data_IF_686326145635
#
_entry.id   IF_686326145635
#
_cell.length_a   1.000
_cell.length_b   1.000
_cell.length_c   1.000
_cell.angle_alpha   90.00
_cell.angle_beta   90.00
_cell.angle_gamma   90.00
#
_symmetry.space_group_name_H-M   'P 1'
#
loop_
_entity.id
_entity.type
_entity.pdbx_description
1 polymer ?
#
# COMPACT_ATOMS: atom_id res chain seq x y z
N UNK A 1 56.20 -22.98 14.54
CA UNK A 1 56.89 -21.92 14.04
C UNK A 1 57.54 -22.36 12.82
N UNK A 2 56.28 -22.86 11.77
CA UNK A 2 56.80 -23.01 10.71
C UNK A 2 56.34 -21.97 9.27
N UNK A 3 56.89 -21.40 9.07
CA UNK A 3 56.78 -20.66 7.84
C UNK A 3 56.39 -20.98 6.52
N UNK A 4 55.06 -21.04 5.59
CA UNK A 4 54.98 -21.91 4.31
C UNK A 4 54.81 -20.57 3.29
N UNK A 5 55.63 -20.18 2.53
CA UNK A 5 55.89 -19.49 1.43
C UNK A 5 55.16 -19.59 0.18
N UNK A 6 53.70 -18.94 0.13
CA UNK A 6 53.54 -19.08 -1.31
C UNK A 6 53.90 -18.40 -2.38
N UNK A 7 53.90 -18.79 -3.13
CA UNK A 7 54.48 -18.27 -4.65
C UNK A 7 53.46 -17.45 -5.91
N UNK A 8 53.70 -16.18 -5.98
CA UNK A 8 52.73 -15.81 -7.08
C UNK A 8 53.00 -16.26 -8.95
N UNK A 9 51.89 -16.73 -8.91
CA UNK A 9 51.62 -17.41 -10.62
C UNK A 9 50.75 -16.26 -11.45
N UNK A 10 51.85 -15.55 -12.34
CA UNK A 10 51.69 -14.48 -13.34
C UNK A 10 50.72 -15.40 -14.48
N UNK A 11 49.40 -15.28 -15.02
CA UNK A 11 49.28 -15.40 -16.79
C UNK A 11 48.88 -14.15 -17.63
N UNK A 12 49.81 -14.46 -18.37
CA UNK A 12 49.38 -13.83 -19.92
C UNK A 12 48.63 -14.11 -20.22
N UNK A 13 47.81 -13.96 -20.95
CA UNK A 13 46.97 -14.23 -22.14
C UNK A 13 47.29 -13.34 -23.28
N UNK A 14 47.82 -13.40 -24.01
CA UNK A 14 47.91 -13.57 -25.78
C UNK A 14 46.66 -13.62 -26.78
N UNK A 15 45.76 -12.23 -27.21
CA UNK A 15 44.88 -12.43 -27.79
C UNK A 15 45.33 -12.87 -29.41
N UNK A 16 45.57 -13.65 -29.87
CA UNK A 16 45.02 -13.59 -31.60
C UNK A 16 44.37 -13.93 -32.16
N UNK A 17 43.94 -12.59 -32.79
CA UNK A 17 43.35 -11.71 -33.78
C UNK A 17 42.79 -12.70 -35.56
N UNK A 18 42.11 -13.67 -35.38
CA UNK A 18 41.78 -14.39 -36.92
C UNK A 18 40.71 -13.59 -37.28
N UNK A 19 41.17 -12.86 -38.50
CA UNK A 19 39.96 -12.19 -39.84
C UNK A 19 39.50 -13.68 -40.50
N UNK A 20 38.55 -14.23 -41.03
CA UNK A 20 37.58 -14.60 -42.06
C UNK A 20 37.30 -13.32 -42.78
N UNK A 21 37.90 -13.55 -43.92
CA UNK A 21 37.15 -12.81 -45.38
C UNK A 21 36.75 -13.56 -46.23
N UNK A 22 35.52 -13.96 -46.22
CA UNK A 22 34.58 -14.45 -46.98
C UNK A 22 34.15 -13.34 -48.68
N UNK A 23 34.63 -14.00 -49.58
CA UNK A 23 34.13 -13.26 -50.58
C UNK A 23 33.12 -13.82 -51.75
N UNK A 24 32.65 -13.51 -52.65
CA UNK A 24 31.30 -13.95 -53.98
C UNK A 24 29.47 -14.00 -53.51
N UNK A 25 28.62 -12.98 -54.15
CA UNK A 25 29.03 -12.83 -55.16
C UNK A 25 27.61 -12.20 -55.77
N UNK A 26 27.65 -11.46 -56.58
CA UNK A 26 26.58 -11.09 -57.45
C UNK A 26 25.63 -11.77 -57.29
N UNK A 27 24.34 -11.12 -57.66
CA UNK A 27 23.02 -11.38 -58.46
C UNK A 27 22.26 -9.86 -59.39
N UNK A 28 22.44 -9.96 -60.52
CA UNK A 28 21.38 -8.73 -60.67
C UNK A 28 20.31 -9.16 -60.73
N UNK A 29 19.09 -8.20 -61.56
CA UNK A 29 17.74 -8.30 -62.11
C UNK A 29 16.76 -7.73 -61.14
N UNK A 30 16.58 -6.29 -61.07
CA UNK A 30 15.84 -5.74 -62.70
C UNK A 30 14.36 -6.13 -62.82
N UNK A 31 13.40 -5.30 -62.08
CA UNK A 31 11.81 -4.56 -62.83
C UNK A 31 11.22 -4.23 -61.90
N UNK A 32 10.83 -2.76 -61.88
CA UNK A 32 9.34 -2.47 -62.43
C UNK A 32 8.37 -2.80 -62.13
N UNK A 33 7.35 -2.02 -61.14
CA UNK A 33 6.11 -1.99 -60.97
C UNK A 33 6.17 -1.24 -59.86
N UNK A 34 5.77 0.50 -60.34
CA UNK A 34 5.03 1.36 -59.37
C UNK A 34 3.46 0.84 -60.06
N UNK A 35 2.55 0.64 -58.82
CA UNK A 35 1.08 0.94 -58.92
C UNK A 35 0.61 1.82 -57.24
N UNK A 36 0.69 2.86 -57.91
CA UNK A 36 -0.21 3.90 -56.84
C UNK A 36 -1.30 3.51 -56.69
N UNK A 37 -2.31 2.82 -55.94
CA UNK A 37 -3.81 2.73 -55.53
C UNK A 37 -3.51 3.83 -54.54
N UNK A 38 -4.63 4.82 -54.93
CA UNK A 38 -5.26 5.76 -54.09
C UNK A 38 -6.20 4.64 -52.69
N UNK A 39 -5.73 4.71 -51.75
CA UNK A 39 -6.56 4.14 -50.62
C UNK A 39 -7.38 5.58 -49.89
N UNK A 40 -8.62 5.65 -50.11
CA UNK A 40 -8.95 6.90 -49.22
C UNK A 40 -9.49 6.56 -48.32
N UNK A 41 -9.10 6.55 -47.26
CA UNK A 41 -9.65 6.59 -45.53
C UNK A 41 -10.52 7.40 -45.35
N UNK A 42 -11.69 7.28 -45.60
CA UNK A 42 -13.05 7.36 -44.75
C UNK A 42 -13.07 7.56 -43.20
N UNK A 43 -12.32 8.74 -42.69
CA UNK A 43 -11.97 8.13 -41.26
C UNK A 43 -13.63 8.49 -40.57
N UNK A 44 -14.41 7.72 -39.75
CA UNK A 44 -15.15 7.76 -38.99
C UNK A 44 -15.01 8.75 -37.50
N UNK A 45 -15.55 10.17 -38.23
CA UNK A 45 -15.93 10.85 -36.85
C UNK A 45 -16.76 10.76 -36.82
N UNK A 46 -16.46 10.19 -35.20
CA UNK A 46 -17.44 9.83 -34.09
C UNK A 46 -17.01 9.04 -32.87
N UNK A 47 -16.20 9.89 -32.13
CA UNK A 47 -16.25 9.46 -30.50
C UNK A 47 -14.95 10.31 -30.06
N UNK A 48 -15.66 11.99 -29.54
CA UNK A 48 -14.71 12.88 -29.29
C UNK A 48 -15.46 13.63 -28.62
N UNK A 49 -16.10 13.19 -27.57
CA UNK A 49 -17.19 14.27 -26.74
C UNK A 49 -17.69 13.48 -25.37
N UNK A 50 -16.49 13.41 -24.67
CA UNK A 50 -16.71 13.04 -23.53
C UNK A 50 -15.16 13.22 -22.58
N UNK A 51 -14.01 13.88 -23.12
CA UNK A 51 -12.92 14.02 -22.97
C UNK A 51 -12.79 15.46 -22.41
N UNK A 52 -13.56 16.54 -22.99
CA UNK A 52 -13.40 17.85 -22.62
C UNK A 52 -13.60 19.20 -21.66
N UNK A 53 -13.97 18.55 -20.56
CA UNK A 53 -14.81 19.72 -19.55
C UNK A 53 -14.20 19.72 -17.82
N UNK A 54 -13.21 19.01 -18.20
CA UNK A 54 -13.17 19.39 -16.57
C UNK A 54 -11.62 19.32 -16.22
N UNK A 55 -10.97 20.80 -17.50
CA UNK A 55 -9.58 21.00 -17.16
C UNK A 55 -9.37 22.61 -16.40
N UNK A 56 -10.36 22.96 -15.88
CA UNK A 56 -9.67 24.24 -15.38
C UNK A 56 -10.04 24.43 -13.63
N UNK A 57 -9.83 23.25 -13.05
CA UNK A 57 -9.48 23.02 -12.39
C UNK A 57 -7.86 23.51 -12.28
N UNK A 58 -7.24 24.50 -11.78
CA UNK A 58 -6.55 25.34 -11.94
C UNK A 58 -5.11 24.39 -11.38
N UNK A 59 -4.15 24.56 -12.49
CA UNK A 59 -2.98 23.19 -12.49
C UNK A 59 -2.28 23.59 -11.34
N UNK A 60 -2.49 23.05 -10.03
CA UNK A 60 -2.09 22.94 -8.74
C UNK A 60 -0.42 22.68 -9.65
N UNK A 61 0.47 23.50 -9.31
CA UNK A 61 1.79 23.14 -9.91
C UNK A 61 2.15 22.19 -9.10
N UNK A 62 2.42 21.34 -10.11
CA UNK A 62 2.87 19.99 -9.41
C UNK A 62 4.48 20.11 -8.98
N UNK A 63 4.49 20.65 -7.64
CA UNK A 63 5.73 21.13 -7.10
C UNK A 63 6.26 19.73 -7.47
N UNK A 64 7.51 20.01 -7.99
CA UNK A 64 8.49 18.51 -8.47
C UNK A 64 9.33 18.17 -7.02
N UNK A 65 8.20 17.13 -7.00
CA UNK A 65 8.91 16.42 -5.36
C UNK A 65 10.05 15.32 -5.95
N UNK A 66 11.57 16.00 -5.97
CA UNK A 66 12.24 15.18 -6.07
C UNK A 66 13.21 14.72 -5.26
N UNK A 67 13.23 13.09 -5.23
CA UNK A 67 14.35 13.03 -4.32
C UNK A 67 15.62 12.92 -3.63
N UNK A 68 16.14 13.87 -4.60
CA UNK A 68 17.65 14.93 -4.51
C UNK A 68 17.90 14.51 -2.96
N UNK A 69 17.42 14.88 -2.15
CA UNK A 69 17.42 14.39 -0.31
C UNK A 69 17.24 13.76 -0.39
N UNK A 70 16.49 12.86 -0.71
CA UNK A 70 15.96 12.01 -0.20
C UNK A 70 14.44 11.93 0.66
N UNK A 71 13.89 13.22 0.39
CA UNK A 71 12.87 14.18 1.66
C UNK A 71 13.14 14.86 2.86
N UNK A 72 14.49 14.62 3.15
CA UNK A 72 15.37 15.37 4.26
C UNK A 72 14.71 16.87 4.19
N UNK A 73 14.56 17.75 2.65
CA UNK A 73 14.35 18.99 2.57
C UNK A 73 13.28 19.09 1.97
N UNK A 74 12.03 17.97 2.62
CA UNK A 74 10.24 18.36 1.88
C UNK A 74 9.89 18.95 3.26
N UNK A 75 9.49 20.20 2.99
CA UNK A 75 8.86 21.00 4.11
C UNK A 75 7.20 21.04 4.02
N UNK A 76 6.67 19.70 3.10
CA UNK A 76 5.03 19.91 3.02
C UNK A 76 4.40 18.83 4.62
N UNK A 77 3.21 19.50 4.91
CA UNK A 77 2.48 18.74 5.62
C UNK A 77 3.57 18.14 6.90
N UNK A 78 3.54 16.91 7.18
CA UNK A 78 4.00 16.47 8.64
C UNK A 78 5.56 15.95 7.83
N UNK A 79 6.06 15.66 6.96
CA UNK A 79 7.41 15.39 6.61
C UNK A 79 8.39 15.75 6.98
N UNK A 80 8.48 17.05 7.39
CA UNK A 80 9.47 17.94 8.29
C UNK A 80 9.23 17.60 9.91
N UNK A 81 8.63 17.05 10.06
CA UNK A 81 8.41 17.41 11.60
C UNK A 81 8.82 16.07 12.25
N UNK A 82 9.84 16.15 12.53
CA UNK A 82 11.17 15.39 13.18
C UNK A 82 10.54 14.82 14.69
N UNK A 83 9.07 15.82 15.47
CA UNK A 83 8.68 15.31 16.65
C UNK A 83 7.23 14.36 16.40
N UNK A 84 7.14 14.05 15.14
CA UNK A 84 5.90 13.19 14.93
C UNK A 84 6.81 12.02 15.03
N UNK A 85 6.57 11.51 16.15
CA UNK A 85 7.22 9.98 16.41
C UNK A 85 6.65 8.57 16.36
N UNK A 86 5.90 8.83 14.66
CA UNK A 86 5.47 8.04 13.75
C UNK A 86 5.46 8.32 12.14
N UNK A 87 6.86 8.67 12.08
CA UNK A 87 7.09 9.07 10.61
C UNK A 87 8.34 7.88 9.94
N UNK A 88 7.65 7.31 8.86
CA UNK A 88 8.14 6.56 8.02
C UNK A 88 9.35 7.02 6.78
N UNK A 89 10.38 5.82 6.58
CA UNK A 89 10.79 4.49 6.54
C UNK A 89 11.39 4.64 8.15
N UNK A 90 11.87 3.62 8.49
CA UNK A 90 12.33 2.98 9.85
C UNK A 90 13.33 1.73 9.60
N UNK A 91 14.16 1.72 10.43
CA UNK A 91 15.33 0.74 10.58
C UNK A 91 14.95 -0.07 11.36
N UNK A 92 14.99 -1.58 11.09
CA UNK A 92 14.66 -2.15 11.95
C UNK A 92 15.85 -3.00 12.94
N UNK A 93 16.29 -3.19 13.92
CA UNK A 93 17.58 -3.54 14.10
C UNK A 93 17.83 -5.01 14.72
N UNK A 94 18.75 -5.63 14.80
CA UNK A 94 18.45 -7.13 15.44
C UNK A 94 17.50 -8.00 16.04
N UNK A 95 17.04 -6.81 17.42
CA UNK A 95 16.44 -7.79 18.07
C UNK A 95 14.69 -7.81 17.83
N UNK A 96 14.45 -7.02 16.08
CA UNK A 96 13.12 -7.08 15.67
C UNK A 96 13.26 -8.62 14.73
N UNK A 97 14.91 -9.03 14.07
CA UNK A 97 14.68 -9.43 12.68
C UNK A 97 15.22 -11.06 13.47
N UNK A 98 15.91 -11.34 14.57
CA UNK A 98 16.58 -12.28 15.07
C UNK A 98 15.21 -13.28 15.52
N UNK A 99 15.50 -14.48 15.40
CA UNK A 99 14.04 -15.63 15.82
C UNK A 99 14.33 -15.30 17.14
N UNK A 100 14.99 -14.81 17.89
CA UNK A 100 15.35 -14.89 19.44
C UNK A 100 13.79 -14.00 19.92
N UNK A 101 12.48 -13.31 19.44
CA UNK A 101 11.67 -12.78 19.23
C UNK A 101 10.79 -13.56 19.80
N UNK A 102 10.30 -13.76 21.21
CA UNK A 102 9.38 -14.39 21.62
C UNK A 102 8.18 -15.05 20.51
N UNK A 103 7.92 -16.29 19.95
CA UNK A 103 7.49 -17.36 19.17
C UNK A 103 5.69 -17.02 20.09
N UNK A 104 5.69 -16.99 20.80
CA UNK A 104 4.42 -17.21 21.95
C UNK A 104 3.19 -15.94 21.76
N UNK A 105 3.52 -14.76 20.63
CA UNK A 105 2.54 -13.61 20.05
C UNK A 105 2.44 -13.80 19.16
N UNK A 106 2.83 -14.57 18.21
CA UNK A 106 2.79 -14.55 16.83
C UNK A 106 1.51 -14.12 16.06
N UNK A 107 0.64 -12.83 16.22
CA UNK A 107 -0.64 -12.58 15.70
C UNK A 107 -0.52 -13.10 14.00
N UNK A 108 -1.70 -14.18 13.69
CA UNK A 108 -1.91 -14.24 12.29
C UNK A 108 -2.85 -13.02 11.44
N UNK A 109 -2.21 -12.46 10.62
CA UNK A 109 -3.35 -11.76 9.74
C UNK A 109 -3.53 -12.51 8.37
N UNK A 110 -4.73 -11.80 7.52
CA UNK A 110 -4.70 -13.05 6.61
C UNK A 110 -4.67 -11.96 5.23
N UNK A 111 -4.23 -12.69 4.40
CA UNK A 111 -3.99 -12.09 2.79
C UNK A 111 -4.71 -12.67 2.17
N UNK A 112 -5.53 -12.41 1.14
CA UNK A 112 -5.90 -13.15 -0.19
C UNK A 112 -5.17 -12.38 -1.42
N UNK A 113 -5.14 -12.62 -2.44
CA UNK A 113 -4.09 -12.09 -3.48
C UNK A 113 -4.99 -13.00 -4.80
N UNK A 114 -5.81 -12.81 -5.18
CA UNK A 114 -6.48 -13.59 -6.45
C UNK A 114 -5.28 -13.37 -7.67
N UNK A 115 -4.96 -14.04 -8.32
CA UNK A 115 -4.19 -13.92 -9.60
C UNK A 115 -4.44 -12.88 -10.28
N UNK A 116 -3.75 -11.75 -10.71
CA UNK A 116 -3.97 -10.44 -11.37
C UNK A 116 -4.48 -10.75 -12.96
N UNK A 117 -5.54 -10.72 -13.61
CA UNK A 117 -5.23 -10.58 -15.22
C UNK A 117 -4.01 -9.54 -15.88
N UNK A 118 -4.12 -9.66 -16.82
CA UNK A 118 -3.07 -9.34 -17.60
C UNK A 118 -3.34 -7.63 -17.70
N UNK A 119 -3.89 -7.00 -17.08
CA UNK A 119 -4.19 -5.79 -17.75
C UNK A 119 -3.34 -4.53 -16.48
N UNK A 120 -2.31 -4.66 -16.20
CA UNK A 120 -1.95 -3.76 -14.99
C UNK A 120 -1.45 -2.51 -15.63
N UNK A 121 -2.21 -1.50 -15.32
CA UNK A 121 -1.78 -0.16 -15.61
C UNK A 121 -0.72 0.54 -14.89
N UNK A 122 0.48 1.12 -15.64
CA UNK A 122 1.97 1.14 -15.38
C UNK A 122 1.59 2.85 -14.92
N UNK A 123 2.09 3.52 -13.68
CA UNK A 123 1.77 4.91 -13.92
C UNK A 123 3.03 5.50 -13.26
N UNK A 124 3.70 6.90 -13.41
CA UNK A 124 4.47 7.55 -12.85
C UNK A 124 4.19 8.94 -12.88
N UNK A 125 4.22 8.96 -11.54
CA UNK A 125 3.48 10.14 -10.38
C UNK A 125 4.45 11.82 -10.61
N UNK A 126 5.81 11.50 -10.93
CA UNK A 126 6.37 12.59 -10.93
C UNK A 126 7.64 11.91 -10.00
N UNK A 127 7.08 11.35 -9.47
CA UNK A 127 8.16 10.80 -8.21
C UNK A 127 8.26 9.48 -7.44
N UNK A 128 7.25 8.75 -8.14
CA UNK A 128 6.83 6.75 -8.29
C UNK A 128 6.50 6.33 -8.84
N UNK A 129 7.10 5.12 -9.50
CA UNK A 129 6.72 4.79 -10.31
C UNK A 129 5.51 3.32 -9.91
N UNK A 130 4.28 3.61 -10.03
CA UNK A 130 3.47 2.55 -9.51
C UNK A 130 2.76 1.89 -10.96
N UNK A 131 2.12 0.84 -9.93
CA UNK A 131 1.27 -0.31 -10.86
C UNK A 131 -0.11 -0.45 -10.12
N UNK A 132 -0.97 0.84 -10.82
CA UNK A 132 -2.07 0.69 -10.39
C UNK A 132 -3.18 -0.74 -10.72
N UNK A 133 -3.68 -1.26 -9.40
CA UNK A 133 -4.15 -2.39 -9.35
C UNK A 133 -6.91 -1.88 -9.83
N UNK A 134 -6.68 -3.11 -10.62
CA UNK A 134 -7.86 -2.15 -11.28
C UNK A 134 -9.19 -2.27 -9.59
N UNK A 135 -10.10 -2.12 -9.96
CA UNK A 135 -10.61 -1.30 -9.01
C UNK A 135 -12.05 -2.70 -8.87
N UNK A 136 -12.29 -3.67 -9.79
CA UNK A 136 -12.70 -4.96 -9.70
C UNK A 136 -11.72 -5.71 -9.12
N UNK A 137 -10.30 -5.93 -8.59
CA UNK A 137 -9.48 -6.83 -7.76
C UNK A 137 -10.06 -7.10 -6.58
N UNK A 138 -10.45 -8.18 -6.32
CA UNK A 138 -10.79 -8.91 -5.12
C UNK A 138 -9.79 -9.06 -4.02
N UNK A 139 -8.65 -8.54 -3.99
CA UNK A 139 -7.61 -8.95 -3.44
C UNK A 139 -8.00 -8.15 -2.00
N UNK A 140 -7.54 -8.40 -0.71
CA UNK A 140 -7.66 -7.99 0.78
C UNK A 140 -6.15 -8.41 1.69
N UNK A 141 -6.38 -7.59 2.29
CA UNK A 141 -5.43 -7.82 3.33
C UNK A 141 -6.59 -7.80 4.89
N UNK A 142 -6.56 -8.33 5.52
CA UNK A 142 -7.35 -8.29 6.84
C UNK A 142 -6.55 -8.56 8.38
N UNK A 143 -7.35 -7.61 8.70
CA UNK A 143 -5.95 -7.76 10.14
C UNK A 143 -7.01 -6.90 11.50
N UNK A 144 -7.28 -7.67 12.21
CA UNK A 144 -8.28 -6.96 13.60
C UNK A 144 -9.65 -7.18 13.18
N UNK A 145 -10.20 -7.61 12.43
CA UNK A 145 -11.68 -7.70 11.81
C UNK A 145 -11.57 -6.52 10.39
N UNK A 146 -10.46 -5.29 10.22
CA UNK A 146 -10.51 -4.83 9.31
C UNK A 146 -10.18 -5.57 8.22
N UNK A 147 -11.09 -4.84 7.05
CA UNK A 147 -10.54 -5.37 5.60
C UNK A 147 -9.83 -4.04 4.63
N UNK A 148 -9.33 -4.08 4.15
CA UNK A 148 -7.85 -3.29 3.51
C UNK A 148 -7.94 -3.80 2.36
N UNK A 149 -8.34 -3.49 0.77
CA UNK A 149 -8.15 -3.44 -0.29
C UNK A 149 -6.83 -2.96 -0.78
N UNK A 150 -6.27 -3.94 -1.89
CA UNK A 150 -5.02 -3.41 -2.61
C UNK A 150 -5.00 -2.66 -3.68
N UNK A 151 -4.90 -1.68 -4.04
CA UNK A 151 -5.03 0.00 -4.70
C UNK A 151 -3.90 -0.06 -5.89
N UNK A 152 -2.90 0.01 -5.40
CA UNK A 152 -1.59 0.26 -5.96
C UNK A 152 -0.37 -0.89 -5.81
N UNK A 153 0.69 -0.80 -6.71
CA UNK A 153 1.71 -1.71 -5.76
C UNK A 153 3.21 -0.30 -6.23
N UNK A 154 3.81 0.60 -5.46
CA UNK A 154 4.56 1.61 -5.94
C UNK A 154 6.03 0.97 -5.83
N UNK A 155 7.23 0.83 -6.20
CA UNK A 155 8.10 0.71 -6.28
C UNK A 155 9.21 1.42 -6.02
N UNK A 156 10.25 1.44 -4.91
CA UNK A 156 11.25 1.73 -4.58
C UNK A 156 12.77 1.32 -5.13
N UNK A 157 13.24 2.55 -5.92
CA UNK A 157 15.16 2.26 -5.95
C UNK A 157 15.84 2.24 -4.90
N UNK A 158 16.35 1.02 -4.22
CA UNK A 158 16.86 0.94 -2.78
C UNK A 158 15.76 0.79 -2.10
N UNK A 159 15.34 0.26 -1.01
CA UNK A 159 14.73 -0.11 -0.10
C UNK A 159 14.50 1.31 0.97
N UNK A 160 12.84 1.42 1.56
CA UNK A 160 13.07 2.42 2.39
C UNK A 160 13.40 1.94 3.64
N UNK A 161 12.63 0.97 4.36
CA UNK A 161 12.83 0.56 5.41
C UNK A 161 14.15 -0.57 5.03
N UNK A 162 14.82 -0.76 6.56
CA UNK A 162 16.59 -1.22 5.99
C UNK A 162 15.74 -2.29 7.94
N UNK A 163 16.70 -3.12 7.44
CA UNK A 163 17.07 -4.30 8.35
C UNK A 163 18.27 -4.49 8.73
N UNK A 164 18.50 -4.61 10.34
CA UNK A 164 19.78 -4.20 10.68
C UNK A 164 20.57 -3.74 10.36
N UNK A 165 20.17 -2.32 9.58
CA UNK A 165 20.90 -0.67 8.81
C UNK A 165 21.15 -1.76 7.65
N UNK A 166 20.69 -2.80 7.12
CA UNK A 166 21.01 -2.80 5.36
C UNK A 166 19.89 -2.70 4.47
N UNK A 167 20.00 -1.88 3.33
CA UNK A 167 19.34 -1.16 2.25
C UNK A 167 19.38 -2.15 1.39
N UNK A 168 18.16 -2.97 0.47
CA UNK A 168 18.34 -3.81 -0.19
C UNK A 168 17.92 -2.91 -1.52
N UNK A 169 18.15 -3.30 -2.90
CA UNK A 169 18.17 -2.92 -3.94
C UNK A 169 16.93 -1.94 -4.27
N UNK A 170 15.80 -3.05 -3.75
CA UNK A 170 14.80 -2.87 -4.38
C UNK A 170 13.88 -2.70 -3.27
N UNK A 171 12.63 -2.45 -3.00
CA UNK A 171 11.15 -2.71 -2.65
C UNK A 171 10.36 -2.16 -3.05
N UNK A 172 8.99 -3.28 -3.34
CA UNK A 172 7.91 -3.14 -3.67
C UNK A 172 6.91 -2.76 -2.00
N UNK A 173 5.43 -1.49 -2.31
CA UNK A 173 4.99 -1.79 -1.42
C UNK A 173 3.42 -1.78 -2.14
N UNK A 174 2.82 -2.64 -1.33
CA UNK A 174 1.57 -3.12 -1.94
C UNK A 174 0.58 -2.26 -1.10
N UNK A 175 -0.32 -0.61 -1.32
CA UNK A 175 -0.79 0.58 -0.46
C UNK A 175 -2.21 -0.49 -0.60
N UNK A 176 -3.11 -0.64 0.34
CA UNK A 176 -4.21 -0.89 0.99
C UNK A 176 -5.13 0.34 1.27
N UNK A 177 -6.38 0.40 0.97
CA UNK A 177 -7.17 1.06 1.63
C UNK A 177 -7.91 0.25 2.42
N UNK A 178 -8.50 1.28 3.41
CA UNK A 178 -9.87 0.41 4.57
C UNK A 178 -11.26 0.15 3.55
N UNK A 179 -11.63 -0.44 4.03
CA UNK A 179 -13.20 -0.81 3.11
C UNK A 179 -14.28 -0.28 3.88
N UNK A 180 -13.48 0.15 5.17
CA UNK A 180 -14.79 1.03 6.27
C UNK A 180 -15.30 1.76 5.50
N UNK A 181 -16.92 1.92 5.35
CA UNK A 181 -17.35 3.26 5.09
C UNK A 181 -16.77 4.27 5.97
N UNK A 182 -16.81 5.76 5.45
CA UNK A 182 -16.24 6.65 6.50
C UNK A 182 -17.17 7.07 7.72
N UNK A 183 -17.12 6.78 8.78
CA UNK A 183 -18.10 6.73 9.65
C UNK A 183 -18.57 8.36 9.61
N UNK A 184 -20.09 8.01 9.20
CA UNK A 184 -20.55 9.97 9.01
C UNK A 184 -20.70 10.42 9.65
N UNK A 185 -19.58 11.72 9.63
CA UNK A 185 -19.56 12.82 10.35
C UNK A 185 -20.92 13.20 10.75
N UNK A 186 -21.33 12.95 12.33
CA UNK A 186 -22.25 13.38 12.56
C UNK A 186 -22.95 12.24 13.47
N UNK A 187 -22.84 11.22 12.85
CA UNK A 187 -23.15 9.43 13.87
C UNK A 187 -22.46 10.25 15.06
N UNK A 188 -22.75 10.12 16.31
CA UNK A 188 -21.90 10.23 17.27
C UNK A 188 -21.92 8.86 18.10
N UNK A 189 -20.70 8.14 17.94
CA UNK A 189 -20.85 6.46 18.95
C UNK A 189 -21.40 6.55 19.76
N UNK A 190 -22.47 5.71 19.61
CA UNK A 190 -23.38 5.93 21.40
C UNK A 190 -22.64 5.50 22.41
N UNK A 191 -22.59 6.98 23.38
CA UNK A 191 -21.84 6.73 24.88
C UNK A 191 -22.02 5.33 25.60
N UNK A 192 -20.91 4.43 25.10
CA UNK A 192 -21.48 3.31 25.70
C UNK A 192 -20.12 3.64 26.38
N UNK A 193 -20.60 3.72 28.20
CA UNK A 193 -20.33 3.97 29.42
C UNK A 193 -19.06 4.59 29.40
N UNK A 194 -19.46 6.24 29.62
CA UNK A 194 -19.10 7.03 30.64
C UNK A 194 -18.84 6.67 31.95
N UNK A 195 -17.84 5.82 32.29
CA UNK A 195 -17.36 5.96 33.77
C UNK A 195 -18.07 6.86 34.24
N UNK A 196 -18.61 6.21 36.08
CA UNK A 196 -19.52 7.01 36.66
C UNK A 196 -18.29 8.23 37.29
N UNK A 197 -17.22 7.98 37.33
CA UNK A 197 -16.15 8.68 38.24
C UNK A 197 -16.44 10.14 37.91
N UNK A 198 -16.80 10.12 36.95
CA UNK A 198 -16.15 11.85 36.46
C UNK A 198 -14.95 12.30 36.14
N UNK A 199 -14.47 11.58 36.35
CA UNK A 199 -12.83 11.56 35.69
C UNK A 199 -13.01 11.67 34.07
N UNK A 200 -13.08 12.60 32.77
CA UNK A 200 -12.99 13.27 31.85
C UNK A 200 -11.25 12.57 31.75
N UNK A 201 -11.14 11.32 31.68
CA UNK A 201 -9.77 10.82 31.20
C UNK A 201 -10.19 11.55 29.26
N UNK A 202 -9.72 12.84 28.83
CA UNK A 202 -9.30 12.70 27.56
C UNK A 202 -9.06 11.14 26.94
N UNK A 203 -10.09 10.07 26.34
CA UNK A 203 -9.65 8.59 25.74
C UNK A 203 -9.38 9.50 24.55
N UNK A 204 -7.99 9.86 24.30
CA UNK A 204 -7.09 10.01 22.22
C UNK A 204 -8.21 8.72 22.02
N UNK A 205 -8.90 9.07 21.49
CA UNK A 205 -9.59 8.32 20.23
C UNK A 205 -8.27 8.26 19.15
N UNK A 206 -8.14 7.01 19.18
CA UNK A 206 -7.19 6.22 18.13
C UNK A 206 -7.26 6.77 17.06
N UNK A 207 -6.07 7.36 16.73
CA UNK A 207 -6.39 7.97 14.81
C UNK A 207 -7.09 6.58 14.12
N UNK A 208 -8.01 7.24 13.71
CA UNK A 208 -8.85 5.90 12.30
C UNK A 208 -7.06 5.91 11.50
N UNK A 209 -6.79 4.63 11.41
CA UNK A 209 -6.08 4.24 10.48
C UNK A 209 -7.10 4.13 9.20
N UNK A 210 -6.47 4.43 7.97
CA UNK A 210 -6.83 4.73 6.67
C UNK A 210 -6.14 3.61 5.65
N UNK A 211 -5.16 3.84 5.78
CA UNK A 211 -3.86 2.72 4.98
C UNK A 211 -3.34 1.59 5.62
N UNK A 212 -3.41 0.91 4.92
CA UNK A 212 -2.15 -0.55 5.39
C UNK A 212 -1.21 -0.45 3.94
N UNK A 213 0.29 -1.03 4.36
CA UNK A 213 1.42 -1.14 3.39
C UNK A 213 2.01 -2.57 3.38
N UNK A 214 1.78 -3.30 2.37
CA UNK A 214 2.67 -4.86 2.75
C UNK A 214 4.01 -4.26 1.88
N UNK A 215 5.04 -4.42 2.34
CA UNK A 215 6.11 -3.83 1.85
C UNK A 215 7.53 -5.18 1.31
N UNK A 216 7.75 -5.59 0.82
CA UNK A 216 8.16 -6.75 0.08
C UNK A 216 9.90 -6.18 -0.40
N UNK A 217 11.02 -7.05 0.32
CA UNK A 217 12.10 -6.21 -0.44
C UNK A 217 12.76 -7.45 -1.34
N UNK A 218 13.72 -7.22 -2.54
CA UNK A 218 14.11 -7.94 -3.28
C UNK A 218 15.53 -7.62 -3.38
N UNK A 219 16.47 -8.58 -3.92
CA UNK A 219 17.60 -8.83 -3.55
C UNK A 219 18.20 -9.67 -4.75
N UNK A 220 19.43 -9.81 -5.39
CA UNK A 220 19.93 -10.34 -6.49
C UNK A 220 20.06 -11.71 -5.57
N UNK A 221 19.94 -12.79 -6.46
CA UNK A 221 20.03 -14.27 -6.15
C UNK A 221 21.36 -14.59 -5.89
N UNK A 222 22.33 -13.99 -6.72
CA UNK A 222 24.01 -14.65 -6.83
C UNK A 222 24.66 -13.10 -7.44
N UNK A 223 25.74 -12.83 -7.31
CA UNK A 223 26.68 -11.98 -7.45
C UNK A 223 27.28 -12.66 -9.13
N UNK A 224 26.13 -12.55 -9.97
CA UNK A 224 26.54 -13.22 -11.01
C UNK A 224 27.21 -11.51 -12.62
N UNK A 225 28.31 -11.74 -12.91
CA UNK A 225 28.88 -10.41 -13.29
C UNK A 225 27.97 -9.73 -14.16
N UNK A 226 27.91 -8.28 -13.76
CA UNK A 226 27.12 -7.59 -14.64
C UNK A 226 26.59 -7.51 -15.85
N UNK A 227 28.47 -7.64 -16.34
CA UNK A 227 28.43 -7.58 -17.90
C UNK A 227 27.57 -8.61 -19.01
N UNK A 228 27.23 -9.44 -18.13
CA UNK A 228 26.62 -10.65 -18.88
C UNK A 228 24.95 -10.20 -19.13
N UNK A 229 24.41 -9.36 -18.25
CA UNK A 229 23.04 -9.45 -17.83
C UNK A 229 21.97 -9.31 -18.81
N UNK A 230 22.36 -8.31 -19.61
CA UNK A 230 21.75 -7.30 -20.31
C UNK A 230 21.18 -7.38 -21.91
N UNK A 231 22.00 -9.07 -22.33
CA UNK A 231 21.90 -9.50 -23.00
C UNK A 231 21.22 -11.01 -23.46
N UNK A 232 20.89 -11.89 -22.20
CA UNK A 232 20.78 -13.02 -22.53
C UNK A 232 19.16 -13.43 -21.82
N UNK A 233 17.87 -13.27 -22.47
CA UNK A 233 16.63 -13.80 -22.35
C UNK A 233 16.64 -15.08 -22.07
N UNK A 234 17.61 -15.54 -21.17
CA UNK A 234 18.30 -16.94 -20.50
C UNK A 234 17.26 -17.56 -19.52
N UNK A 235 15.84 -17.72 -19.98
CA UNK A 235 15.06 -18.10 -19.04
C UNK A 235 15.45 -19.53 -18.46
N UNK A 236 16.93 -20.05 -18.74
CA UNK A 236 17.01 -20.66 -17.95
C UNK A 236 18.22 -21.14 -16.44
N UNK A 237 18.54 -19.52 -16.74
CA UNK A 237 19.53 -19.55 -14.92
C UNK A 237 18.51 -19.78 -14.13
N UNK A 238 18.97 -20.34 -12.94
CA UNK A 238 18.16 -21.10 -11.85
C UNK A 238 18.10 -19.35 -11.28
N UNK A 239 18.05 -18.64 -11.16
CA UNK A 239 17.63 -17.36 -10.71
C UNK A 239 16.96 -16.55 -10.75
N UNK A 240 16.19 -16.19 -12.20
CA UNK A 240 15.47 -15.80 -13.07
C UNK A 240 14.03 -16.29 -12.49
N UNK A 241 13.35 -15.15 -12.08
CA UNK A 241 11.89 -15.10 -11.33
C UNK A 241 10.90 -15.01 -12.49
N UNK A 242 10.25 -16.09 -13.03
CA UNK A 242 9.22 -15.66 -13.88
C UNK A 242 8.27 -15.10 -13.60
N UNK A 243 7.41 -15.10 -12.67
CA UNK A 243 6.66 -14.13 -11.62
C UNK A 243 6.67 -12.63 -12.43
N UNK A 244 7.72 -12.35 -10.96
CA UNK A 244 8.49 -11.22 -11.83
C UNK A 244 9.02 -10.32 -12.88
N UNK A 245 9.24 -11.50 -13.73
CA UNK A 245 9.23 -11.10 -15.09
C UNK A 245 8.08 -10.70 -15.83
N UNK A 246 6.76 -11.29 -15.50
CA UNK A 246 5.41 -10.82 -16.15
C UNK A 246 4.99 -9.47 -15.89
N UNK A 247 5.75 -8.67 -14.44
CA UNK A 247 5.36 -7.51 -14.73
C UNK A 247 6.63 -6.84 -15.11
N UNK A 248 8.04 -7.12 -15.06
CA UNK A 248 9.11 -6.35 -15.49
C UNK A 248 8.36 -6.25 -16.69
N UNK A 249 8.27 -7.30 -17.93
CA UNK A 249 8.47 -7.38 -19.69
C UNK A 249 7.53 -6.21 -20.03
N UNK A 250 6.75 -5.41 -19.24
CA UNK A 250 6.08 -4.29 -19.60
C UNK A 250 6.52 -2.90 -19.25
N UNK A 251 7.24 -3.05 -18.84
CA UNK A 251 7.84 -1.82 -18.05
C UNK A 251 8.69 -0.89 -19.18
N UNK A 252 8.35 0.24 -19.80
CA UNK A 252 8.78 0.92 -21.14
C UNK A 252 10.21 1.18 -20.44
N UNK A 253 11.17 1.12 -21.79
CA UNK A 253 12.07 1.91 -21.71
C UNK A 253 11.72 2.98 -21.43
N UNK A 254 12.77 4.38 -20.66
CA UNK A 254 12.66 5.27 -20.10
C UNK A 254 12.32 6.49 -20.84
N UNK A 255 12.25 6.00 -22.25
CA UNK A 255 12.18 7.23 -22.66
C UNK A 255 10.47 7.61 -23.42
N UNK A 256 10.38 6.18 -23.34
CA UNK A 256 7.90 6.31 -23.60
C UNK A 256 7.06 6.91 -22.20
N UNK A 257 7.95 7.46 -21.38
CA UNK A 257 7.03 7.47 -20.00
C UNK A 257 6.14 8.98 -19.85
N UNK A 258 4.76 9.50 -20.70
CA UNK A 258 3.93 9.64 -20.15
C UNK A 258 2.52 9.08 -20.51
N UNK A 259 1.98 8.71 -19.34
CA UNK A 259 0.69 8.08 -19.12
C UNK A 259 0.32 7.15 -20.40
N UNK A 260 1.30 5.76 -20.37
CA UNK A 260 0.88 4.61 -20.86
C UNK A 260 0.23 3.74 -19.89
N UNK A 261 -0.91 3.48 -20.33
CA UNK A 261 -1.58 1.99 -19.69
C UNK A 261 -0.94 1.04 -20.87
N UNK A 262 -0.06 0.09 -20.50
CA UNK A 262 -0.45 -1.18 -20.78
C UNK A 262 -0.36 -2.40 -20.29
N UNK A 263 -0.61 -3.63 -21.27
CA UNK A 263 -1.18 -4.66 -20.36
C UNK A 263 0.01 -5.52 -19.79
N UNK A 264 0.03 -5.81 -18.86
CA UNK A 264 0.62 -7.07 -18.69
C UNK A 264 1.18 -8.48 -19.61
N UNK A 265 2.10 -9.44 -19.39
CA UNK A 265 1.95 -10.03 -20.74
C UNK A 265 1.54 -11.38 -19.39
N UNK A 266 0.56 -11.81 -19.72
CA UNK A 266 -0.23 -13.03 -18.65
C UNK A 266 -0.41 -12.41 -17.38
N UNK A 267 -1.24 -13.15 -16.87
CA UNK A 267 -1.52 -13.60 -15.10
C UNK A 267 -0.39 -13.42 -14.12
N UNK A 268 -0.81 -12.62 -13.17
CA UNK A 268 0.25 -12.09 -11.82
C UNK A 268 -0.10 -12.16 -10.84
N UNK A 269 0.49 -13.89 -10.42
CA UNK A 269 0.35 -13.91 -9.20
C UNK A 269 1.02 -13.26 -8.15
N UNK A 270 0.53 -12.37 -7.17
CA UNK A 270 1.43 -11.23 -6.10
C UNK A 270 1.49 -12.57 -5.04
N UNK A 271 1.39 -13.71 -4.86
CA UNK A 271 1.51 -14.26 -4.00
C UNK A 271 2.68 -14.80 -4.01
N UNK A 272 2.55 -15.79 -5.32
CA UNK A 272 4.18 -16.22 -5.47
C UNK A 272 5.22 -15.65 -6.01
N UNK A 273 4.72 -14.29 -6.50
CA UNK A 273 5.72 -13.66 -7.08
C UNK A 273 6.35 -12.68 -6.23
N UNK A 274 5.67 -11.69 -5.37
CA UNK A 274 6.19 -11.50 -3.80
C UNK A 274 6.63 -12.55 -2.70
N UNK A 275 5.86 -13.86 -2.92
CA UNK A 275 6.70 -14.61 -1.76
C UNK A 275 5.68 -14.44 -0.69
N UNK A 276 5.26 -14.30 -0.62
CA UNK A 276 4.53 -13.28 0.81
C UNK A 276 3.47 -14.65 1.25
N UNK A 277 3.41 -15.92 1.16
CA UNK A 277 2.94 -16.85 1.89
C UNK A 277 3.55 -17.64 3.35
N UNK A 278 3.27 -17.68 3.83
CA UNK A 278 3.73 -18.11 5.18
C UNK A 278 5.27 -17.37 6.05
N UNK A 279 5.28 -16.18 5.50
CA UNK A 279 6.01 -15.08 5.36
C UNK A 279 5.44 -14.45 7.27
N UNK A 280 6.52 -13.93 8.06
CA UNK A 280 6.59 -12.89 8.78
C UNK A 280 6.97 -11.50 8.36
N UNK A 281 6.18 -10.95 9.19
CA UNK A 281 6.46 -9.38 8.96
C UNK A 281 6.41 -8.25 10.48
N UNK A 282 6.82 -7.54 10.09
CA UNK A 282 7.03 -6.50 11.42
C UNK A 282 5.90 -5.48 11.28
N UNK A 283 5.01 -5.78 12.22
CA UNK A 283 3.79 -4.76 11.99
C UNK A 283 4.59 -3.56 12.86
N UNK A 284 3.78 -2.16 12.49
CA UNK A 284 3.53 -1.01 12.92
C UNK A 284 3.13 0.09 12.74
N UNK A 285 2.77 1.09 13.23
CA UNK A 285 1.88 2.71 12.57
C UNK A 285 2.59 3.49 12.39
N UNK A 286 2.76 3.76 11.41
CA UNK A 286 3.78 4.61 10.71
C UNK A 286 2.94 5.64 10.02
N UNK A 287 4.02 6.68 9.04
CA UNK A 287 3.21 7.43 8.38
C UNK A 287 3.45 7.21 6.67
N UNK A 288 3.11 7.63 5.57
CA UNK A 288 3.49 7.98 4.06
C UNK A 288 4.85 8.06 4.15
N UNK A 289 5.26 7.73 2.87
CA UNK A 289 6.88 7.52 2.79
C UNK A 289 7.08 8.75 1.85
N UNK A 290 5.71 9.36 1.27
CA UNK A 290 6.32 10.50 0.09
C UNK A 290 5.26 11.24 0.71
N UNK A 291 5.39 12.75 0.02
CA UNK A 291 4.37 13.68 -0.05
C UNK A 291 3.49 13.33 -1.30
N UNK A 292 3.17 12.39 -1.70
CA UNK A 292 2.19 12.14 -3.01
C UNK A 292 1.17 11.23 -2.75
N UNK A 293 1.51 10.62 -1.38
CA UNK A 293 0.72 9.13 -0.99
C UNK A 293 -0.50 9.93 -0.82
N UNK A 294 -0.66 11.11 -0.05
CA UNK A 294 -2.20 11.82 0.47
C UNK A 294 -2.55 13.03 0.07
N UNK A 295 -2.68 13.44 -1.13
CA UNK A 295 -3.56 14.71 -0.84
C UNK A 295 -5.04 14.08 -1.37
N UNK A 296 -5.37 14.88 0.33
CA UNK A 296 -6.84 14.95 0.16
C UNK A 296 -7.17 16.82 -0.38
N UNK A 297 -8.09 16.85 -1.13
CA UNK A 297 -8.50 17.68 -1.71
C UNK A 297 -10.29 18.13 -1.49
N UNK A 298 -10.33 18.77 -0.28
CA UNK A 298 -11.62 18.90 0.76
C UNK A 298 -11.92 20.36 -0.50
N UNK A 299 -13.35 19.62 -1.40
CA UNK A 299 -14.10 20.33 -2.12
C UNK A 299 -14.91 21.27 -1.15
N UNK A 300 -15.38 22.44 -1.25
CA UNK A 300 -16.43 23.17 -0.60
C UNK A 300 -17.39 23.16 -1.64
N UNK A 301 -18.96 22.65 -1.79
CA UNK A 301 -19.69 22.24 -2.51
C UNK A 301 -20.30 23.58 -3.10
N UNK A 302 -20.22 24.87 -1.67
CA UNK A 302 -20.73 25.67 -1.67
C UNK A 302 -20.15 27.01 -2.02
N UNK A 303 -18.60 26.78 -2.67
CA UNK A 303 -17.74 28.00 -3.08
C UNK A 303 -16.42 27.06 -3.45
N UNK A 304 -16.45 26.92 -4.68
CA UNK A 304 -15.17 26.42 -4.96
C UNK A 304 -14.12 27.27 -5.20
N UNK A 305 -14.02 28.48 -4.70
CA UNK A 305 -13.06 29.31 -4.89
C UNK A 305 -11.83 28.43 -2.78
N UNK A 306 -12.95 28.03 -2.11
CA UNK A 306 -12.70 27.80 -0.64
C UNK A 306 -12.53 26.60 -0.61
N UNK A 307 -11.95 25.74 -1.51
CA UNK A 307 -11.20 24.36 -2.00
C UNK A 307 -10.12 24.84 -0.92
N UNK A 308 -9.91 23.87 0.46
CA UNK A 308 -8.94 24.01 1.16
C UNK A 308 -7.98 22.32 0.76
N UNK A 309 -6.68 22.50 0.02
CA UNK A 309 -5.82 21.70 -0.08
C UNK A 309 -5.50 21.25 1.34
N UNK A 310 -6.41 20.38 1.83
CA UNK A 310 -5.34 19.55 3.34
C UNK A 310 -4.12 18.94 3.25
N UNK A 311 -3.38 19.49 3.00
CA UNK A 311 -1.92 18.58 2.67
C UNK A 311 -1.45 17.40 3.58
N UNK A 312 -1.92 16.24 3.73
CA UNK A 312 -1.92 15.14 4.78
C UNK A 312 -0.44 14.74 4.43
N UNK A 313 0.44 15.27 3.62
CA UNK A 313 1.43 14.70 3.32
C UNK A 313 2.36 14.15 4.61
N UNK A 314 2.62 13.06 4.60
CA UNK A 314 3.32 11.87 5.82
C UNK A 314 3.01 12.00 6.81
N UNK A 315 1.35 12.14 6.57
CA UNK A 315 0.65 11.39 7.60
C UNK A 315 0.82 10.09 8.44
N UNK A 316 -0.03 10.42 10.14
CA UNK A 316 0.83 9.00 10.97
C UNK A 316 -0.38 7.58 10.87
N UNK A 317 -1.55 7.83 9.80
CA UNK A 317 -2.23 7.07 9.69
C UNK A 317 -2.18 5.98 8.60
N UNK A 318 -0.87 5.42 8.81
CA UNK A 318 -0.55 4.35 8.00
C UNK A 318 -0.03 2.92 8.94
N UNK A 319 -0.87 2.06 8.67
CA UNK A 319 -0.18 0.50 8.88
C UNK A 319 0.72 -0.25 8.38
N UNK A 320 1.78 0.01 8.39
CA UNK A 320 3.20 -0.89 8.20
C UNK A 320 3.19 -2.24 8.08
N UNK A 321 3.45 -3.46 7.44
CA UNK A 321 3.33 -5.09 7.73
C UNK A 321 4.86 -5.25 6.73
N UNK A 322 5.64 -5.07 7.31
CA UNK A 322 7.42 -5.03 7.00
C UNK A 322 7.89 -6.74 6.70
N UNK A 323 8.35 -7.14 5.55
CA UNK A 323 8.51 -8.19 5.45
C UNK A 323 10.02 -8.47 6.52
N UNK A 324 9.88 -9.75 7.07
CA UNK A 324 11.08 -10.14 7.86
C UNK A 324 11.66 -11.11 7.61
N UNK A 325 11.64 -12.42 6.52
CA UNK A 325 12.61 -13.49 6.66
C UNK A 325 13.40 -13.57 5.72
N UNK A 326 13.95 -11.81 4.70
CA UNK A 326 14.72 -11.91 4.02
C UNK A 326 13.90 -10.92 2.59
N UNK A 327 14.83 -11.15 1.90
CA UNK A 327 14.37 -10.57 0.56
C UNK A 327 13.95 -11.40 -0.22
N UNK A 328 13.21 -11.10 -1.23
CA UNK A 328 12.41 -12.12 -2.47
C UNK A 328 14.01 -12.00 -3.95
N UNK A 329 14.97 -13.07 -3.54
CA UNK A 329 15.77 -13.58 -4.47
C UNK A 329 15.57 -13.39 -6.08
N UNK A 330 15.70 -12.30 -6.90
CA UNK A 330 15.31 -12.06 -8.18
C UNK A 330 16.96 -12.09 -8.79
N UNK A 331 17.00 -12.14 -10.40
CA UNK A 331 18.24 -11.97 -10.75
C UNK A 331 18.24 -10.84 -11.19
N UNK A 332 19.67 -10.35 -10.93
CA UNK A 332 20.41 -9.23 -10.75
C UNK A 332 19.91 -8.07 -12.13
N UNK A 333 19.40 -8.32 -12.92
CA UNK A 333 19.06 -7.48 -14.13
C UNK A 333 17.76 -7.39 -13.78
N UNK A 334 17.19 -8.27 -13.71
CA UNK A 334 15.82 -8.16 -13.29
C UNK A 334 15.29 -6.65 -12.32
N UNK A 335 16.23 -6.62 -11.26
CA UNK A 335 16.24 -5.45 -10.16
C UNK A 335 16.85 -4.58 -10.74
N UNK A 336 18.08 -4.09 -11.77
CA UNK A 336 18.75 -3.56 -11.93
C UNK A 336 17.84 -2.51 -13.13
N UNK A 337 17.16 -3.30 -13.92
CA UNK A 337 16.16 -2.80 -14.99
C UNK A 337 15.66 -2.03 -14.26
N UNK A 338 13.84 -2.17 -13.46
CA UNK A 338 13.36 -1.53 -12.45
C UNK A 338 14.07 -0.12 -11.64
N UNK A 339 15.09 -0.69 -11.50
CA UNK A 339 15.53 0.52 -10.42
C UNK A 339 16.01 1.94 -10.94
N UNK A 340 16.86 1.25 -12.75
CA UNK A 340 17.29 2.01 -13.27
C UNK A 340 16.24 2.81 -14.03
N UNK A 341 15.31 2.34 -14.44
CA UNK A 341 14.25 2.75 -15.09
C UNK A 341 13.79 3.70 -14.04
N UNK A 342 13.45 3.84 -12.54
CA UNK A 342 13.08 4.87 -11.59
C UNK A 342 14.10 5.91 -11.48
N UNK A 343 15.41 5.57 -11.49
CA UNK A 343 16.79 6.35 -11.42
C UNK A 343 15.98 7.51 -12.60
N UNK A 344 16.20 6.83 -13.31
CA UNK A 344 16.05 7.94 -15.02
C UNK A 344 15.10 9.13 -14.98
N UNK A 345 13.55 8.62 -14.26
CA UNK A 345 12.39 8.53 -14.35
C UNK A 345 12.37 9.94 -13.24
N UNK A 346 13.46 9.89 -12.14
CA UNK A 346 13.90 10.36 -10.89
C UNK A 346 14.50 11.50 -11.27
N UNK A 347 15.31 11.54 -12.23
CA UNK A 347 16.63 12.77 -12.66
C UNK A 347 17.96 12.17 -12.33
N UNK A 348 17.77 10.78 -11.89
CA UNK A 348 19.01 10.10 -11.75
C UNK A 348 19.47 9.51 -10.27
N UNK A 349 18.23 9.84 -9.97
CA UNK A 349 18.38 9.97 -8.02
C UNK A 349 17.80 8.56 -8.08
N UNK A 350 17.71 7.69 -6.82
CA UNK A 350 17.29 6.82 -6.50
C UNK A 350 15.79 7.48 -5.25
N UNK A 351 14.28 6.90 -5.52
CA UNK A 351 13.61 7.15 -4.91
C UNK A 351 12.49 6.69 -3.97
N UNK A 352 14.14 6.86 -3.01
CA UNK A 352 13.46 6.43 -1.35
C UNK A 352 13.58 7.43 -0.49
N UNK A 353 13.15 7.50 0.26
CA UNK A 353 13.25 8.35 1.77
C UNK A 353 14.03 8.28 2.73
N UNK A 354 14.92 8.95 3.41
CA UNK A 354 15.82 8.72 4.39
C UNK A 354 15.10 8.22 5.59
N UNK A 355 16.15 6.98 6.37
CA UNK A 355 15.34 6.65 7.53
C UNK A 355 15.09 8.21 8.63
N UNK A 356 13.64 7.90 8.97
CA UNK A 356 12.90 8.26 10.54
C UNK A 356 12.97 8.01 11.68
N UNK A 357 13.53 8.46 13.00
CA UNK A 357 13.02 8.46 14.51
C UNK A 357 12.35 7.20 14.52
N UNK A 358 12.63 5.97 15.03
CA UNK A 358 11.97 4.74 15.34
C UNK A 358 11.02 5.52 16.13
N UNK A 359 11.24 7.04 17.32
CA UNK A 359 10.23 6.94 18.53
C UNK A 359 10.37 5.68 19.48
N UNK A 360 10.26 6.71 20.60
CA UNK A 360 10.49 5.71 21.96
C UNK A 360 8.87 5.08 22.39
N UNK A 361 8.07 5.34 21.60
CA UNK A 361 6.71 5.03 22.04
C UNK A 361 6.05 3.58 20.88
N UNK A 362 6.73 3.29 19.65
CA UNK A 362 6.33 3.16 18.29
C UNK A 362 6.32 1.17 19.03
N UNK A 363 5.40 0.50 18.83
CA UNK A 363 5.42 -0.67 19.10
C UNK A 363 5.15 -1.36 18.16
N UNK A 364 6.36 -2.43 17.83
CA UNK A 364 6.38 -3.55 16.69
C UNK A 364 5.83 -4.97 16.75
N UNK A 365 4.85 -5.62 16.37
CA UNK A 365 4.26 -6.88 16.51
C UNK A 365 5.05 -7.66 15.14
N UNK A 366 5.05 -8.73 15.58
CA UNK A 366 5.76 -9.57 14.47
C UNK A 366 4.31 -10.89 14.19
N UNK A 367 4.31 -10.70 13.13
CA UNK A 367 2.63 -11.38 12.43
C UNK A 367 3.38 -12.43 11.54
N UNK A 368 2.17 -13.24 11.37
CA UNK A 368 2.51 -14.43 10.34
C UNK A 368 2.09 -14.40 8.81
N UNK A 369 1.56 -14.16 8.37
CA UNK A 369 0.65 -14.21 6.73
C UNK A 369 0.09 -15.58 6.77
N UNK A 370 -1.51 -15.28 7.01
CA UNK A 370 -1.94 -16.87 6.63
C UNK A 370 -2.94 -16.09 5.48
N UNK A 371 -2.47 -17.23 4.45
CA UNK A 371 -3.12 -17.50 2.71
C UNK A 371 -4.40 -18.13 2.94
N UNK A 372 -4.70 -18.95 3.84
CA UNK A 372 -5.78 -19.40 4.54
C UNK A 372 -6.58 -18.76 4.38
N UNK A 373 -7.49 -18.40 3.31
CA UNK A 373 -9.17 -17.28 2.99
C UNK A 373 -9.80 -17.75 4.74
N UNK A 374 -9.97 -17.20 5.45
CA UNK A 374 -11.00 -17.11 6.44
C UNK A 374 -11.73 -16.19 6.15
N UNK A 375 -12.81 -17.10 5.78
CA UNK A 375 -14.19 -16.61 5.48
C UNK A 375 -14.73 -15.95 6.40
N UNK A 376 -15.44 -14.50 6.81
CA UNK A 376 -15.38 -13.67 7.88
C UNK A 376 -17.03 -14.57 8.08
N UNK A 377 -16.88 -14.36 9.11
CA UNK A 377 -18.61 -15.09 10.32
C UNK A 377 -19.59 -14.24 9.22
N UNK A 378 -19.72 -13.15 8.56
CA UNK A 378 -20.44 -12.44 7.76
C UNK A 378 -20.71 -12.89 6.38
N UNK A 379 -19.76 -13.49 5.76
CA UNK A 379 -20.07 -14.31 4.32
C UNK A 379 -20.25 -15.91 4.68
N UNK A 380 -19.99 -16.50 5.98
CA UNK A 380 -20.88 -17.53 6.44
C UNK A 380 -21.88 -17.20 6.70
N UNK A 381 -22.67 -16.08 6.91
CA UNK A 381 -23.79 -15.61 7.57
C UNK A 381 -24.25 -14.97 6.14
N UNK A 382 -23.62 -15.33 5.00
CA UNK A 382 -24.81 -15.01 3.57
C UNK A 382 -25.17 -16.34 3.17
N UNK A 383 -25.31 -17.09 3.74
CA UNK A 383 -25.61 -18.41 4.09
C UNK A 383 -26.95 -19.01 4.85
N UNK A 384 -27.83 -17.71 5.51
CA UNK A 384 -28.53 -17.55 5.35
C UNK A 384 -29.38 -17.93 4.01
N UNK A 385 -30.42 -18.72 4.67
CA UNK A 385 -31.61 -19.38 4.12
C UNK A 385 -32.25 -17.78 3.28
N UNK A 386 -32.12 -18.25 2.26
CA UNK A 386 -33.00 -16.76 1.29
C UNK A 386 -34.73 -17.03 1.55
N UNK A 387 -35.09 -16.16 2.64
CA UNK A 387 -36.03 -16.11 2.89
C UNK A 387 -37.51 -16.58 1.99
N UNK A 388 -38.06 -17.46 2.14
CA UNK A 388 -39.06 -17.67 1.15
C UNK A 388 -39.51 -16.77 0.90
N UNK A 389 -40.03 -16.75 -0.47
CA UNK A 389 -40.30 -15.36 -1.44
C UNK A 389 -42.18 -15.37 -1.34
N UNK A 390 -41.98 -14.21 -0.40
CA UNK A 390 -43.45 -13.67 0.03
C UNK A 390 -43.81 -12.93 -1.12
N UNK A 391 -44.96 -12.89 -0.76
CA UNK A 391 -45.81 -11.29 -2.34
C UNK A 391 -45.61 -10.74 -2.38
N UNK A 392 -44.71 -9.94 -1.50
CA UNK A 392 -43.67 -8.41 -1.17
C UNK A 392 -42.31 -9.07 -0.95
N UNK A 393 -41.39 -8.53 -2.16
CA UNK A 393 -39.96 -8.97 -1.91
C UNK A 393 -39.27 -7.79 -1.00
N UNK A 394 -38.96 -8.68 -0.21
CA UNK A 394 -37.94 -7.47 1.09
C UNK A 394 -36.72 -7.99 1.00
N UNK A 395 -35.68 -6.61 0.90
CA UNK A 395 -34.63 -6.28 -0.07
C UNK A 395 -33.87 -6.51 1.85
N UNK A 396 -32.96 -6.83 1.73
CA UNK A 396 -31.93 -7.19 2.71
C UNK A 396 -31.63 -5.96 3.79
N UNK A 397 -31.90 -4.71 2.81
CA UNK A 397 -32.13 -3.43 3.30
C UNK A 397 -33.08 -3.34 4.32
N UNK A 398 -34.15 -3.69 4.03
CA UNK A 398 -35.71 -3.11 4.83
C UNK A 398 -34.98 -3.74 5.84
N UNK A 399 -34.81 -5.33 5.78
CA UNK A 399 -34.44 -6.22 7.22
C UNK A 399 -32.92 -5.53 8.15
N UNK A 400 -32.22 -5.01 7.75
CA UNK A 400 -31.74 -3.85 8.16
C UNK A 400 -32.20 -2.86 9.20
N UNK A 401 -32.71 -2.36 8.16
CA UNK A 401 -33.63 -1.20 8.60
C UNK A 401 -34.56 -1.29 10.02
N UNK A 402 -35.33 -2.67 9.92
CA UNK A 402 -36.59 -3.06 10.95
C UNK A 402 -35.33 -3.70 12.00
N UNK A 403 -34.47 -4.34 11.97
CA UNK A 403 -33.46 -5.10 13.07
C UNK A 403 -32.99 -3.92 13.87
N UNK A 404 -32.46 -2.38 13.17
CA UNK A 404 -31.75 -1.18 13.11
C UNK A 404 -32.95 -0.45 14.48
N UNK A 405 -34.12 -0.79 14.27
CA UNK A 405 -35.47 0.47 14.23
C UNK A 405 -35.44 -0.81 15.76
N UNK A 406 -35.58 -2.12 15.70
CA UNK A 406 -35.94 -3.14 16.79
C UNK A 406 -34.57 -2.61 18.01
N UNK A 407 -33.52 -2.41 17.50
CA UNK A 407 -32.37 -1.98 18.50
C UNK A 407 -32.99 -0.56 19.11
N UNK A 408 -33.16 0.24 18.42
CA UNK A 408 -33.67 1.15 19.45
C UNK A 408 -34.74 1.59 19.73
N UNK A 409 -35.37 0.93 19.57
CA UNK A 409 -36.56 0.57 19.87
C UNK A 409 -36.08 -0.10 21.69
N UNK A 410 -35.34 -0.88 22.10
CA UNK A 410 -34.95 -1.63 23.03
C UNK A 410 -34.00 -0.56 23.75
N UNK A 411 -33.41 -0.08 22.74
CA UNK A 411 -32.44 1.29 23.82
C UNK A 411 -33.00 2.27 24.06
N UNK A 412 -34.05 2.82 23.42
CA UNK A 412 -35.30 3.78 23.88
C UNK A 412 -36.00 3.40 25.49
N UNK A 413 -36.18 2.29 25.27
CA UNK A 413 -36.61 1.32 26.34
C UNK A 413 -35.89 1.54 27.92
N UNK A 414 -34.75 0.88 27.28
CA UNK A 414 -33.55 1.38 28.76
C UNK A 414 -33.02 2.27 28.92
N UNK A 415 -33.14 3.45 28.14
CA UNK A 415 -33.55 4.97 28.60
C UNK A 415 -33.96 5.82 29.83
N UNK A 416 -35.58 5.20 29.10
CA UNK A 416 -36.42 5.67 29.73
C UNK A 416 -36.34 4.72 31.21
N UNK A 417 -36.00 3.60 31.48
CA UNK A 417 -36.13 3.03 32.49
C UNK A 417 -34.84 3.82 33.43
N UNK A 418 -33.79 4.08 33.00
CA UNK A 418 -32.92 4.95 33.63
C UNK A 418 -32.99 6.17 33.95
N UNK A 419 -33.65 7.07 33.23
CA UNK A 419 -34.00 8.64 33.41
C UNK A 419 -35.16 7.90 35.12
N UNK A 420 -36.04 6.99 34.85
CA UNK A 420 -36.64 6.84 35.88
C UNK A 420 -36.21 6.54 37.44
N UNK A 421 -35.53 6.07 37.21
CA UNK A 421 -34.32 5.37 38.41
C UNK A 421 -33.53 6.62 38.51
N UNK A 422 -32.94 7.40 37.94
CA UNK A 422 -31.95 8.67 38.26
C UNK A 422 -33.22 9.74 39.17
N UNK A 423 -34.54 10.02 38.35
CA UNK A 423 -35.42 10.38 38.93
C UNK A 423 -35.83 10.27 40.66
N UNK A 424 -35.83 8.83 40.34
CA UNK A 424 -36.23 8.49 41.84
C UNK A 424 -35.24 8.33 43.21
N UNK A 425 -33.97 8.16 42.90
CA UNK A 425 -32.66 8.67 42.98
C UNK A 425 -32.48 10.17 43.28
N UNK A 426 -32.82 11.20 43.05
CA UNK A 426 -32.94 12.64 43.24
C UNK A 426 -33.77 12.90 44.50
N UNK A 427 -34.99 12.15 44.34
CA UNK A 427 -36.35 12.13 44.92
C UNK A 427 -35.51 11.99 46.68
N UNK A 428 -34.94 10.67 46.30
CA UNK A 428 -34.61 10.30 47.80
C UNK A 428 -33.62 11.04 48.11
N UNK A 429 -32.68 11.70 47.41
CA UNK A 429 -31.62 12.47 48.00
C UNK A 429 -32.10 13.73 48.85
N UNK A 430 -33.51 14.44 47.99
CA UNK A 430 -33.43 15.79 47.95
C UNK A 430 -34.02 15.18 49.20
N UNK A 431 -35.16 14.34 50.19
CA UNK A 431 -35.72 13.76 50.94
C UNK A 431 -34.70 13.79 52.11
N UNK A 432 -33.38 12.86 52.13
CA UNK A 432 -32.86 12.89 52.95
C UNK A 432 -32.20 14.05 53.65
N UNK A 433 -31.89 15.06 52.85
CA UNK A 433 -31.54 16.46 52.66
C UNK A 433 -32.40 17.42 53.82
N UNK A 434 -33.85 17.09 53.52
CA UNK A 434 -34.89 18.16 53.85
C UNK A 434 -35.04 17.12 55.58
N UNK A 435 -34.79 15.82 55.72
CA UNK A 435 -34.73 14.88 56.88
C UNK A 435 -33.74 15.78 57.94
N UNK A 436 -32.67 15.39 57.29
CA UNK A 436 -31.20 16.16 58.38
C UNK A 436 -31.69 17.70 58.27
N UNK A 437 -31.95 18.23 57.83
CA UNK A 437 -32.24 20.05 58.27
C UNK A 437 -33.08 20.07 59.47
N UNK A 438 -34.09 19.54 59.49
CA UNK A 438 -35.37 18.77 60.18
C UNK A 438 -34.78 18.88 61.20
N UNK A 439 -34.09 17.44 61.64
CA UNK A 439 -33.22 17.10 62.56
C UNK A 439 -32.17 18.00 62.88
N UNK A 440 -31.47 18.70 62.50
CA UNK A 440 -30.65 19.58 63.03
C UNK A 440 -31.24 20.96 63.71
N UNK A 441 -32.06 21.33 62.96
CA UNK A 441 -33.54 22.52 63.57
C UNK A 441 -34.08 21.89 65.35
N UNK A 442 -34.11 20.62 65.42
CA UNK A 442 -34.97 20.34 66.47
C UNK A 442 -33.67 20.52 67.48
N UNK A 443 -32.68 20.94 67.28
CA UNK A 443 -31.71 20.70 68.81
C UNK A 443 -31.77 22.30 69.15
#
# INVERSE_FOLDING_TARGET
>A
MTLLLRSSGSWAKRCTYQRNVGVLALLAGCSCGALLADAVHVAPRSASLLASENNNVAAVERQNIFYQNQGLDWQYGSCHDLRVDHQSPVNFDARWTTNSYPTERIQNFTIHYPVLEPKLALNWTGSELEVLLPPSYTGQLQWNGEIYKPVKIIFRAKSEHTLNGRRFPLEAQVLHESVLPPVVPGVRPSREAASADGSVSDRVVPPKIKTASLVVFFDSAADVDEAAAFTAKDSSATDYDNEFQKLLANFPLPQQFPNVVRQTDGNFDLLSGFKLDNTTYLQYVGSGTSPTDEQVVILDPRNASNNTIVNTACSSDRLWFVQREGPVLVANYQIQNLANTIRYLNGKHDNYRALMPFGLHRRVHVLRASTEYQATPSENARNYEMMPWGKNPRTDAEVRAIKAAQNAKKFAKKVTKYIKDVKQAHYEAAKAYQDAIVEATSL
#
